data_IF_021951409098
#
_entry.id   IF_021951409098
#
_cell.length_a   1.000
_cell.length_b   1.000
_cell.length_c   1.000
_cell.angle_alpha   90.00
_cell.angle_beta   90.00
_cell.angle_gamma   90.00
#
_symmetry.space_group_name_H-M   'P 1'
#
loop_
_entity.id
_entity.type
_entity.pdbx_description
1 polymer ?
#
# COMPACT_ATOMS: atom_id res chain seq x y z
N UNK A 1 29.19 2.93 3.27
CA UNK A 1 27.92 2.43 2.84
C UNK A 1 26.37 2.92 3.52
N UNK A 2 25.50 3.89 3.55
CA UNK A 2 24.53 4.09 4.08
C UNK A 2 23.47 3.72 3.65
N UNK A 3 22.80 2.77 4.40
CA UNK A 3 21.36 1.82 3.81
C UNK A 3 20.42 2.64 5.05
N UNK A 4 19.14 3.05 4.30
CA UNK A 4 17.76 3.59 5.33
C UNK A 4 17.03 2.42 5.71
N UNK A 5 17.29 1.90 6.58
CA UNK A 5 16.12 0.53 6.86
C UNK A 5 13.99 1.42 6.92
N UNK A 6 14.41 1.97 5.65
CA UNK A 6 12.58 2.56 5.83
C UNK A 6 11.61 1.30 6.59
N UNK A 7 11.50 0.06 6.13
CA UNK A 7 10.45 -0.79 6.68
C UNK A 7 10.80 -0.73 8.03
N UNK A 8 11.49 -1.00 8.46
CA UNK A 8 11.53 -0.79 10.06
C UNK A 8 10.96 0.80 10.19
N UNK A 9 11.49 1.83 10.03
CA UNK A 9 10.66 3.31 10.09
C UNK A 9 9.01 3.19 9.75
N UNK A 10 8.54 2.39 8.68
CA UNK A 10 6.90 2.70 8.89
C UNK A 10 6.80 0.97 9.52
N UNK A 11 6.96 0.47 10.29
CA UNK A 11 6.51 -0.74 11.14
C UNK A 11 7.77 -0.19 13.02
N UNK A 12 7.54 0.41 13.27
CA UNK A 12 8.04 1.31 14.72
C UNK A 12 6.93 1.83 15.03
N UNK A 13 6.21 0.96 16.33
CA UNK A 13 5.50 1.02 17.28
C UNK A 13 5.13 2.12 17.97
N UNK A 14 6.29 3.12 18.35
CA UNK A 14 6.54 3.82 19.02
C UNK A 14 6.29 5.28 18.10
N UNK A 15 6.22 4.85 16.87
CA UNK A 15 5.71 5.87 15.66
C UNK A 15 4.40 5.64 14.90
N UNK A 16 4.05 4.52 14.89
CA UNK A 16 3.19 3.94 14.71
C UNK A 16 1.97 2.99 15.06
N UNK A 17 0.63 3.99 15.77
CA UNK A 17 0.10 2.95 16.33
C UNK A 17 -0.54 1.65 15.69
N UNK A 18 -0.14 0.40 16.32
CA UNK A 18 -0.61 -0.81 15.25
C UNK A 18 0.17 -1.42 14.21
N UNK A 19 1.28 -0.94 13.34
CA UNK A 19 1.86 -0.93 12.35
C UNK A 19 1.65 -2.20 11.78
N UNK A 20 1.39 -3.02 11.99
CA UNK A 20 1.10 -4.36 11.46
C UNK A 20 -0.39 -4.99 11.17
N UNK A 21 -0.95 -4.12 11.36
CA UNK A 21 -2.06 -3.92 10.83
C UNK A 21 -2.41 -3.04 9.53
N UNK A 22 -3.08 -3.36 8.48
CA UNK A 22 -3.38 -2.72 7.33
C UNK A 22 -4.50 -1.49 7.41
N UNK A 23 -4.47 -0.41 8.45
CA UNK A 23 -5.34 0.37 8.51
C UNK A 23 -5.40 1.87 7.70
N UNK A 24 -6.22 1.77 6.82
CA UNK A 24 -6.25 3.17 5.61
C UNK A 24 -6.52 4.37 6.09
N UNK A 25 -7.53 4.56 7.84
CA UNK A 25 -8.05 5.35 8.59
C UNK A 25 -6.83 6.03 8.97
N UNK A 26 -6.08 5.67 9.37
CA UNK A 26 -4.55 6.13 9.99
C UNK A 26 -4.48 7.87 9.38
N UNK A 27 -4.82 7.95 7.95
CA UNK A 27 -4.20 8.57 6.76
C UNK A 27 -5.20 9.58 6.92
N UNK A 28 -6.53 8.94 7.46
CA UNK A 28 -7.36 9.99 7.45
C UNK A 28 -7.84 11.50 8.40
N UNK A 29 -8.47 12.50 8.75
CA UNK A 29 -9.11 12.99 9.94
C UNK A 29 -9.94 12.71 10.24
N UNK A 30 -10.84 13.44 11.11
CA UNK A 30 -12.07 12.82 11.88
C UNK A 30 -13.15 13.05 11.20
N UNK A 31 -13.32 14.00 9.64
CA UNK A 31 -14.06 14.18 9.30
C UNK A 31 -13.33 13.42 7.83
N UNK A 32 -12.80 12.10 8.12
CA UNK A 32 -12.73 11.17 6.32
C UNK A 32 -11.83 11.48 5.61
N UNK A 33 -11.34 12.91 5.74
CA UNK A 33 -10.26 14.14 4.87
C UNK A 33 -9.22 12.98 4.76
N UNK A 34 -8.34 12.81 3.72
CA UNK A 34 -7.16 12.26 3.60
C UNK A 34 -6.00 13.37 3.81
N UNK A 35 -6.03 13.36 4.97
CA UNK A 35 -4.59 13.95 5.39
C UNK A 35 -3.03 13.84 5.12
N UNK A 36 -2.37 15.34 4.53
CA UNK A 36 -1.20 15.38 4.00
C UNK A 36 -0.21 14.32 4.53
N UNK A 37 -0.03 13.33 3.76
CA UNK A 37 1.14 11.92 4.92
C UNK A 37 2.56 12.89 5.06
N UNK A 38 2.27 13.04 6.39
CA UNK A 38 3.54 13.79 6.69
C UNK A 38 4.45 12.55 7.29
N UNK A 39 6.02 12.97 7.96
CA UNK A 39 6.78 12.33 8.28
C UNK A 39 6.22 11.40 9.89
N UNK A 40 6.50 9.97 9.68
CA UNK A 40 7.12 9.37 9.32
C UNK A 40 7.43 8.36 7.57
N UNK A 41 5.97 8.71 7.37
CA UNK A 41 5.87 7.97 6.21
C UNK A 41 6.98 8.41 4.71
N UNK A 42 7.79 7.46 4.11
CA UNK A 42 8.78 7.92 3.41
C UNK A 42 8.91 6.63 2.32
N UNK A 43 7.58 6.11 0.93
CA UNK A 43 7.79 4.87 0.45
C UNK A 43 8.63 5.65 -1.17
N UNK A 44 8.78 6.74 -0.72
CA UNK A 44 9.19 7.49 -2.13
C UNK A 44 10.88 8.14 -1.94
N UNK A 45 11.27 7.87 -0.42
CA UNK A 45 12.36 8.57 0.12
C UNK A 45 12.05 10.17 0.50
N UNK A 46 12.91 10.89 0.72
CA UNK A 46 12.84 12.47 1.12
C UNK A 46 14.33 12.97 0.38
N UNK A 47 14.02 14.29 0.38
CA UNK A 47 14.70 15.30 0.18
C UNK A 47 16.05 15.77 -1.30
N UNK A 48 16.80 15.57 -2.28
CA UNK A 48 17.19 15.38 -3.75
C UNK A 48 17.17 14.45 -4.06
N UNK A 49 17.23 13.42 -3.34
CA UNK A 49 17.22 11.82 -4.03
C UNK A 49 15.22 11.09 -3.51
N UNK A 50 14.38 11.89 -3.27
CA UNK A 50 13.56 11.60 -3.26
C UNK A 50 12.93 10.97 -4.29
N UNK A 51 12.02 9.85 -5.14
CA UNK A 51 12.27 8.85 -6.10
C UNK A 51 11.36 10.42 -7.32
N UNK A 52 11.94 10.31 -8.59
CA UNK A 52 11.20 11.07 -9.46
C UNK A 52 9.96 10.41 -9.80
N UNK A 53 9.63 9.78 -9.75
CA UNK A 53 8.20 8.60 -10.66
C UNK A 53 7.05 8.82 -9.05
N UNK A 54 7.20 9.31 -7.72
CA UNK A 54 6.17 9.34 -6.87
C UNK A 54 5.12 9.91 -7.33
N UNK A 55 4.62 11.09 -8.09
CA UNK A 55 3.36 11.73 -8.94
C UNK A 55 3.34 10.48 -10.26
N UNK A 56 3.82 9.60 -10.91
CA UNK A 56 3.49 8.86 -11.53
C UNK A 56 3.08 7.45 -10.75
N UNK A 57 3.73 7.57 -9.57
CA UNK A 57 3.50 6.14 -8.98
C UNK A 57 1.74 6.08 -8.23
N UNK A 58 1.89 7.13 -7.56
CA UNK A 58 0.41 7.95 -6.99
C UNK A 58 -0.65 7.67 -7.75
N UNK A 59 -0.73 7.99 -8.81
CA UNK A 59 -1.67 8.40 -9.81
C UNK A 59 -1.87 7.07 -10.50
N UNK A 60 -0.83 6.14 -11.49
CA UNK A 60 -1.40 4.96 -11.47
C UNK A 60 -1.60 3.74 -10.58
N UNK A 61 -1.56 3.97 -9.45
CA UNK A 61 -2.07 2.92 -8.32
C UNK A 61 -2.96 3.43 -8.10
N UNK A 62 -3.21 4.05 -7.50
CA UNK A 62 -4.83 5.32 -7.54
C UNK A 62 -5.46 4.40 -8.21
N UNK A 63 -5.41 5.22 -9.82
CA UNK A 63 -6.71 5.15 -10.54
C UNK A 63 -6.72 3.05 -10.95
N UNK A 64 -6.10 2.45 -10.72
CA UNK A 64 -5.81 1.00 -10.96
C UNK A 64 -6.61 0.46 -9.47
N UNK A 65 -6.81 1.13 -8.42
CA UNK A 65 -7.71 0.32 -7.22
C UNK A 65 -8.51 0.93 -7.21
N UNK A 66 -8.63 2.17 -8.10
CA UNK A 66 -10.18 2.49 -8.48
C UNK A 66 -11.03 1.69 -9.62
N UNK A 67 -10.43 1.52 -10.84
CA UNK A 67 -11.18 0.67 -11.55
C UNK A 67 -11.32 -0.60 -10.86
N UNK A 68 -10.38 -1.55 -10.04
CA UNK A 68 -10.34 -2.59 -9.74
C UNK A 68 -11.71 -2.92 -8.94
N UNK A 69 -12.06 -2.04 -7.67
CA UNK A 69 -12.76 -2.03 -7.10
C UNK A 69 -14.34 -1.72 -7.42
N UNK A 70 -14.29 -0.53 -8.50
CA UNK A 70 -15.42 -0.23 -9.39
C UNK A 70 -16.24 -1.05 -10.47
N UNK A 71 -14.99 -2.00 -11.08
CA UNK A 71 -15.63 -2.75 -11.79
C UNK A 71 -14.99 -3.79 -12.13
N UNK A 72 -15.22 -4.37 -10.72
CA UNK A 72 -14.68 -6.12 -10.57
C UNK A 72 -14.99 -6.29 -8.74
N UNK A 73 -15.62 -7.59 -8.62
CA UNK A 73 -15.56 -7.98 -7.36
C UNK A 73 -14.79 -8.94 -7.22
N UNK A 74 -13.64 -8.73 -6.88
CA UNK A 74 -12.21 -9.76 -6.74
C UNK A 74 -12.21 -10.38 -5.12
N UNK A 75 -11.59 -11.75 -4.85
CA UNK A 75 -11.98 -12.53 -4.07
C UNK A 75 -10.65 -13.44 -4.24
N UNK A 76 -10.17 -13.92 -3.27
CA UNK A 76 -9.27 -15.36 -3.02
C UNK A 76 -10.27 -16.66 -2.93
N UNK A 77 -10.43 -17.64 -3.76
CA UNK A 77 -10.61 -19.04 -3.64
C UNK A 77 -10.15 -19.73 -2.44
N UNK A 78 -8.81 -19.63 -1.88
CA UNK A 78 -8.24 -20.20 -1.20
C UNK A 78 -8.20 -19.99 0.08
N UNK A 79 -8.85 -19.29 0.50
CA UNK A 79 -8.89 -18.68 2.16
C UNK A 79 -8.20 -17.70 2.55
N UNK A 80 -7.46 -17.17 3.51
CA UNK A 80 -6.81 -16.54 3.84
C UNK A 80 -5.00 -16.03 2.89
N UNK A 81 -5.41 -14.56 2.38
CA UNK A 81 -3.79 -14.71 1.63
C UNK A 81 -2.39 -14.82 2.83
N UNK A 82 -1.86 -15.56 2.27
CA UNK A 82 -0.50 -15.33 2.67
C UNK A 82 0.69 -13.64 2.73
N UNK A 83 0.87 -13.37 3.23
CA UNK A 83 1.41 -11.50 3.35
C UNK A 83 2.87 -11.84 3.73
N UNK A 84 3.26 -12.73 4.24
CA UNK A 84 4.65 -12.91 4.17
C UNK A 84 5.57 -12.72 3.08
N UNK A 85 6.79 -11.64 3.49
CA UNK A 85 7.70 -11.06 2.95
C UNK A 85 8.49 -11.86 2.45
N UNK A 86 8.67 -11.71 0.93
CA UNK A 86 9.97 -12.10 0.32
C UNK A 86 10.90 -11.78 -0.22
N UNK A 87 12.12 -12.24 -0.29
CA UNK A 87 13.65 -11.50 -0.49
C UNK A 87 13.86 -10.89 -2.13
N UNK A 88 14.27 -9.67 -1.12
CA UNK A 88 14.59 -8.70 -2.70
C UNK A 88 14.66 -7.61 -2.19
N UNK A 89 15.12 -6.68 -3.60
CA UNK A 89 14.87 -5.30 -3.48
C UNK A 89 13.77 -4.59 -3.23
N UNK A 90 13.09 -5.15 -3.53
CA UNK A 90 11.17 -4.68 -3.95
C UNK A 90 10.64 -5.04 -2.90
N UNK A 91 10.50 -6.14 -2.18
CA UNK A 91 9.90 -6.92 -1.06
C UNK A 91 8.60 -7.29 -1.45
N UNK A 92 9.15 -8.70 -2.60
CA UNK A 92 7.54 -8.82 -3.23
C UNK A 92 6.87 -9.79 -2.30
N UNK A 93 5.46 -10.52 -2.45
CA UNK A 93 4.87 -11.50 -1.52
C UNK A 93 6.02 -12.60 -1.79
N UNK A 94 6.43 -13.49 -0.43
CA UNK A 94 6.64 -14.88 -0.55
C UNK A 94 5.83 -15.32 -1.47
N UNK A 95 4.63 -15.75 -1.48
CA UNK A 95 3.65 -16.59 -2.20
C UNK A 95 2.69 -15.48 -2.74
N UNK A 96 3.00 -15.75 -4.28
CA UNK A 96 2.67 -14.51 -5.35
C UNK A 96 0.97 -15.04 -5.07
N UNK A 97 0.22 -13.55 -5.29
CA UNK A 97 -1.30 -13.54 -5.01
C UNK A 97 -1.88 -13.93 -6.30
N UNK A 98 -2.73 -15.35 -6.16
CA UNK A 98 -3.98 -15.63 -6.83
C UNK A 98 -5.49 -14.99 -6.41
N UNK A 99 -5.63 -14.10 -7.38
CA UNK A 99 -7.19 -13.50 -6.67
C UNK A 99 -7.95 -14.30 -8.61
N UNK A 100 -9.24 -14.13 -8.08
CA UNK A 100 -10.26 -14.26 -9.03
C UNK A 100 -11.37 -12.57 -8.74
N UNK A 101 -11.09 -11.98 -10.07
CA UNK A 101 -11.81 -11.11 -10.45
C UNK A 101 -13.37 -11.12 -11.16
N UNK A 102 -14.77 -11.06 -11.01
CA UNK A 102 -15.87 -11.12 -11.57
C UNK A 102 -16.21 -9.90 -12.04
N UNK A 103 -16.43 -9.30 -13.04
CA UNK A 103 -17.49 -8.47 -13.24
C UNK A 103 -18.33 -7.87 -12.18
N UNK A 104 -18.12 -6.52 -11.24
CA UNK A 104 -19.31 -6.32 -10.61
C UNK A 104 -20.87 -6.31 -11.34
N UNK A 105 -22.03 -6.58 -10.68
CA UNK A 105 -23.40 -6.80 -11.46
C UNK A 105 -23.42 -4.60 -11.41
N UNK A 106 -22.87 -4.16 -10.75
CA UNK A 106 -22.56 -2.63 -11.38
C UNK A 106 -22.79 -1.97 -12.27
N UNK A 107 -23.50 -2.85 -13.17
CA UNK A 107 -23.25 -1.97 -14.31
C UNK A 107 -23.08 -0.52 -15.01
N UNK A 108 -22.24 -0.17 -15.06
CA UNK A 108 -21.13 0.73 -15.82
C UNK A 108 -21.61 0.60 -17.18
#
# INVERSE_FOLDING_TARGET
MVLVNAWAIHHDSDVWNAPEEFRPESFMDDAGVVTAVTTPMMPFGLGQRRCPGEGLATRIVGLMVAVLVQCFECGTEAGAVDMAEGGGLSMPMATPLVAVCRPSSSGV
#
